data_IF_929202639257
#
_entry.id   IF_929202639257
#
_cell.length_a   1.000
_cell.length_b   1.000
_cell.length_c   1.000
_cell.angle_alpha   90.00
_cell.angle_beta   90.00
_cell.angle_gamma   90.00
#
_symmetry.space_group_name_H-M   'P 1'
#
loop_
_entity.id
_entity.type
_entity.pdbx_description
1 polymer ?
#
# COMPACT_ATOMS: atom_id res chain seq x y z
N UNK A 1 -27.72 -11.40 -2.41
CA UNK A 1 -27.10 -10.06 -2.95
C UNK A 1 -25.41 -9.98 -3.52
N UNK A 2 -24.66 -10.73 -3.97
CA UNK A 2 -23.28 -9.56 -4.51
C UNK A 2 -23.77 -8.07 -4.95
N UNK A 3 -22.78 -7.27 -3.97
CA UNK A 3 -23.23 -5.53 -4.95
C UNK A 3 -22.57 -6.06 -6.83
N UNK A 4 -23.45 -5.54 -7.78
CA UNK A 4 -22.47 -4.98 -8.82
C UNK A 4 -21.47 -4.33 -8.66
N UNK A 5 -19.80 -4.55 -9.18
CA UNK A 5 -18.92 -4.32 -8.97
C UNK A 5 -18.74 -2.53 -9.47
N UNK A 6 -19.45 -2.04 -10.71
CA UNK A 6 -19.76 -1.15 -11.20
C UNK A 6 -20.66 0.29 -10.06
N UNK A 7 -21.06 -0.44 -8.86
CA UNK A 7 -22.32 0.96 -8.82
C UNK A 7 -21.77 0.91 -7.62
N UNK A 8 -20.39 1.54 -6.49
CA UNK A 8 -20.04 1.57 -5.09
C UNK A 8 -21.04 2.82 -4.53
N UNK A 9 -20.98 2.46 -2.73
CA UNK A 9 -21.52 3.40 -2.43
C UNK A 9 -20.74 4.87 -2.85
N UNK A 10 -21.46 5.93 -1.58
CA UNK A 10 -20.45 7.28 -1.96
C UNK A 10 -19.60 7.14 -0.97
N UNK A 11 -18.34 7.46 -1.02
CA UNK A 11 -17.11 7.29 -0.86
C UNK A 11 -15.97 6.31 -1.82
N UNK A 12 -14.80 6.92 -1.83
CA UNK A 12 -14.11 5.76 -2.87
C UNK A 12 -13.45 4.34 -1.44
N UNK A 13 -14.20 3.50 -1.72
CA UNK A 13 -14.02 2.26 -0.78
C UNK A 13 -12.65 1.32 -1.25
N UNK A 14 -11.77 1.80 -2.81
CA UNK A 14 -11.24 1.25 -3.46
C UNK A 14 -9.61 1.84 -3.42
N UNK A 15 -9.68 2.18 -2.59
CA UNK A 15 -7.87 2.27 -2.12
C UNK A 15 -7.16 1.09 -2.46
N UNK A 16 -7.63 0.25 -1.69
CA UNK A 16 -6.95 -1.75 -1.63
C UNK A 16 -6.99 -2.03 -3.09
N UNK A 17 -7.74 -1.85 -4.32
CA UNK A 17 -7.84 -2.18 -5.45
C UNK A 17 -7.47 -1.22 -6.57
N UNK A 18 -7.24 0.17 -6.16
CA UNK A 18 -6.63 0.90 -7.95
C UNK A 18 -5.41 0.59 -7.91
N UNK A 19 -5.13 0.14 -9.04
CA UNK A 19 -4.22 -0.55 -9.72
C UNK A 19 -3.05 0.77 -9.85
N UNK A 20 -3.75 2.05 -9.93
CA UNK A 20 -2.72 3.35 -10.41
C UNK A 20 -2.91 4.05 -9.29
N UNK A 21 -2.90 3.46 -7.64
CA UNK A 21 -2.84 4.45 -6.92
C UNK A 21 -1.74 5.69 -6.69
N UNK A 22 -2.09 6.73 -6.80
CA UNK A 22 -1.16 8.04 -6.94
C UNK A 22 -0.73 7.79 -5.76
N UNK A 23 0.75 7.85 -5.92
CA UNK A 23 2.27 7.88 -4.69
C UNK A 23 2.26 9.42 -4.47
N UNK A 24 2.42 10.04 -3.06
CA UNK A 24 2.54 11.09 -2.77
C UNK A 24 3.86 12.12 -3.18
N UNK A 25 3.79 13.37 -3.26
CA UNK A 25 4.62 14.17 -3.86
C UNK A 25 6.42 13.30 -3.15
N UNK A 26 7.04 12.76 -3.98
CA UNK A 26 8.79 12.57 -3.52
C UNK A 26 8.89 11.11 -3.42
N UNK A 27 7.85 10.20 -3.53
CA UNK A 27 8.29 9.30 -4.01
C UNK A 27 8.24 8.17 -4.88
N UNK A 28 9.05 8.20 -5.36
CA UNK A 28 9.66 7.24 -6.84
C UNK A 28 9.86 5.88 -6.58
N UNK A 29 8.89 5.07 -6.70
CA UNK A 29 8.77 3.59 -6.51
C UNK A 29 7.94 2.66 -8.05
N UNK A 30 8.07 1.49 -8.01
CA UNK A 30 7.64 1.33 -8.77
C UNK A 30 6.35 0.94 -8.74
N UNK A 31 5.20 0.73 -9.55
CA UNK A 31 3.51 1.37 -9.32
C UNK A 31 3.32 -0.46 -8.33
N UNK A 32 3.80 -1.65 -8.95
CA UNK A 32 3.88 -2.88 -7.63
C UNK A 32 4.13 -2.57 -6.66
N UNK A 33 5.45 -1.90 -6.42
CA UNK A 33 6.07 -2.08 -5.37
C UNK A 33 5.20 -0.84 -4.31
N UNK A 34 4.78 0.35 -4.50
CA UNK A 34 3.99 1.17 -3.99
C UNK A 34 2.77 0.43 -3.66
N UNK A 35 2.15 0.01 -4.33
CA UNK A 35 0.75 -0.97 -4.03
C UNK A 35 1.43 -1.58 -2.40
N UNK A 36 2.20 -2.76 -2.47
CA UNK A 36 2.81 -3.36 -1.88
C UNK A 36 2.89 -2.56 -0.70
N UNK A 37 3.66 -1.65 -0.49
CA UNK A 37 3.65 -0.38 0.46
C UNK A 37 2.30 -0.29 1.06
N UNK A 38 1.21 0.54 0.45
CA UNK A 38 -0.18 0.91 0.59
C UNK A 38 -0.76 -0.44 1.10
N UNK A 39 -0.74 -1.76 1.19
CA UNK A 39 -1.47 -3.08 1.50
C UNK A 39 -0.41 -3.21 2.83
N UNK A 40 0.70 -3.07 2.95
CA UNK A 40 1.16 -3.47 4.55
C UNK A 40 0.67 -2.04 5.44
N UNK A 41 0.85 -1.08 4.90
CA UNK A 41 0.31 0.17 5.82
C UNK A 41 -1.14 -0.20 5.75
N UNK A 42 -1.66 -0.47 5.37
CA UNK A 42 -3.64 -0.70 6.09
C UNK A 42 -3.57 -1.99 6.55
N UNK A 43 -2.99 -3.34 6.48
CA UNK A 43 -2.92 -3.90 7.66
C UNK A 43 -2.29 -3.66 9.36
N UNK A 44 -1.66 -2.81 8.89
CA UNK A 44 -1.02 -2.15 9.72
C UNK A 44 -2.22 -0.92 10.72
N UNK A 45 -2.66 -0.08 10.05
CA UNK A 45 -3.35 0.52 10.26
C UNK A 45 -4.59 -0.06 10.90
N UNK A 46 -5.10 -1.04 10.75
CA UNK A 46 -6.20 -2.39 10.58
C UNK A 46 -6.16 -3.06 12.07
N UNK A 47 -4.90 -2.55 12.40
CA UNK A 47 -4.51 -3.89 13.40
C UNK A 47 -4.68 -5.22 12.90
N UNK A 48 -4.16 -5.75 11.91
CA UNK A 48 -4.12 -6.82 11.02
C UNK A 48 -2.57 -7.69 10.57
N UNK A 49 -1.63 -6.96 10.96
CA UNK A 49 -0.56 -7.91 10.64
C UNK A 49 -0.73 -8.98 11.85
N UNK A 50 -0.38 -9.98 12.02
CA UNK A 50 0.27 -11.48 12.38
C UNK A 50 1.29 -11.57 12.37
N UNK A 51 2.30 -10.91 13.53
CA UNK A 51 3.70 -11.87 13.97
C UNK A 51 3.47 -13.03 14.14
N UNK A 52 2.44 -13.58 14.87
CA UNK A 52 2.85 -15.00 14.81
C UNK A 52 2.86 -15.68 13.97
N UNK A 53 1.69 -15.96 12.86
CA UNK A 53 1.45 -16.44 12.01
C UNK A 53 2.66 -16.22 10.71
N UNK A 54 3.08 -14.80 10.71
CA UNK A 54 4.82 -14.87 10.18
C UNK A 54 5.96 -15.42 10.13
N UNK A 55 6.03 -16.01 11.81
CA UNK A 55 7.33 -15.91 12.53
C UNK A 55 7.05 -17.73 12.82
N UNK A 56 5.80 -18.28 12.69
CA UNK A 56 4.87 -19.43 12.21
C UNK A 56 5.87 -20.47 11.05
N UNK A 57 5.34 -19.10 9.68
CA UNK A 57 5.44 -19.82 8.27
C UNK A 57 7.08 -19.62 8.56
N UNK A 58 8.03 -18.31 8.80
CA UNK A 58 9.37 -18.09 8.93
C UNK A 58 9.75 -18.91 9.53
N UNK A 59 9.65 -19.78 10.49
CA UNK A 59 10.29 -20.66 11.57
C UNK A 59 10.57 -22.25 10.51
N UNK A 60 9.24 -22.45 9.85
CA UNK A 60 9.10 -23.13 8.53
C UNK A 60 10.05 -23.16 7.63
N UNK A 61 10.05 -22.28 6.98
CA UNK A 61 10.84 -21.79 6.11
C UNK A 61 12.75 -21.78 5.83
N UNK A 62 12.82 -21.81 7.48
CA UNK A 62 13.91 -21.74 7.75
C UNK A 62 14.55 -23.02 9.19
N UNK A 63 13.76 -24.17 9.01
CA UNK A 63 14.15 -25.56 9.35
C UNK A 63 13.95 -25.05 11.05
N UNK A 64 13.21 -24.44 11.91
CA UNK A 64 13.36 -24.36 13.29
C UNK A 64 12.05 -24.71 13.49
N UNK A 65 11.69 -24.79 15.02
CA UNK A 65 10.63 -25.72 15.65
C UNK A 65 9.73 -24.55 16.21
N UNK A 66 8.62 -24.71 15.47
CA UNK A 66 7.44 -24.02 15.32
C UNK A 66 6.56 -23.72 16.40
N UNK A 67 6.28 -24.72 17.10
CA UNK A 67 5.75 -24.89 18.68
C UNK A 67 6.42 -24.22 19.66
N UNK A 68 7.54 -23.92 19.66
CA UNK A 68 8.05 -23.23 20.61
C UNK A 68 8.61 -21.46 19.82
N UNK A 69 8.78 -21.31 18.93
CA UNK A 69 8.80 -20.01 18.19
C UNK A 69 8.26 -19.03 18.24
N UNK A 70 8.06 -18.03 19.08
CA UNK A 70 7.14 -16.59 19.06
C UNK A 70 7.81 -15.54 18.76
N UNK A 71 7.20 -14.18 18.47
CA UNK A 71 7.84 -13.64 17.46
C UNK A 71 9.36 -12.58 18.50
N UNK A 72 9.59 -12.92 19.70
CA UNK A 72 10.41 -12.36 20.66
C UNK A 72 11.23 -13.70 20.60
N UNK A 73 11.23 -14.94 19.93
CA UNK A 73 12.72 -15.57 19.98
C UNK A 73 13.31 -15.00 18.66
N UNK A 74 13.04 -13.96 18.21
CA UNK A 74 13.08 -13.77 16.36
C UNK A 74 13.91 -12.43 16.71
N UNK A 75 14.99 -12.68 15.94
CA UNK A 75 15.78 -11.56 15.87
C UNK A 75 14.71 -10.17 15.05
N UNK A 76 15.13 -9.19 15.49
CA UNK A 76 14.21 -7.93 14.80
C UNK A 76 14.65 -7.79 13.67
N UNK A 77 15.75 -7.97 12.92
CA UNK A 77 16.05 -8.19 11.22
C UNK A 77 15.34 -9.41 10.45
N UNK A 78 15.40 -10.30 11.22
CA UNK A 78 14.87 -11.39 10.84
C UNK A 78 13.77 -11.51 10.53
N UNK A 79 13.03 -10.79 11.63
CA UNK A 79 11.71 -10.83 11.62
C UNK A 79 10.69 -9.47 10.51
N UNK A 80 11.69 -8.93 10.91
CA UNK A 80 11.61 -7.57 9.71
C UNK A 80 11.59 -8.54 8.11
N UNK A 81 12.70 -9.29 7.87
CA UNK A 81 12.26 -9.93 6.53
C UNK A 81 11.29 -10.69 6.37
N UNK A 82 10.84 -11.11 7.34
CA UNK A 82 9.45 -12.26 7.26
C UNK A 82 8.44 -11.22 6.74
N UNK A 83 8.49 -10.24 7.51
CA UNK A 83 7.22 -8.93 7.21
C UNK A 83 7.51 -8.92 5.77
N UNK A 84 8.54 -8.24 4.96
CA UNK A 84 8.58 -7.90 3.86
C UNK A 84 8.75 -8.93 2.80
N UNK A 85 8.56 -10.16 2.99
CA UNK A 85 8.14 -11.44 2.37
C UNK A 85 6.47 -11.64 2.30
N UNK A 86 6.03 -11.89 3.44
CA UNK A 86 4.57 -11.69 3.39
C UNK A 86 3.82 -10.65 2.78
N UNK A 87 4.39 -9.22 2.48
CA UNK A 87 3.97 -8.27 1.85
C UNK A 87 4.31 -8.11 1.15
N UNK A 88 5.08 -9.05 0.51
CA UNK A 88 5.99 -8.65 -1.22
C UNK A 88 6.38 -7.30 -1.44
N UNK A 89 7.25 -7.08 -0.04
CA UNK A 89 8.19 -5.76 -0.27
C UNK A 89 9.60 -6.39 -0.71
N UNK A 90 10.18 -5.71 -1.06
CA UNK A 90 11.64 -6.35 -1.76
C UNK A 90 12.47 -5.58 -0.57
N UNK A 91 12.90 -6.54 -0.12
CA UNK A 91 14.52 -6.52 1.09
C UNK A 91 15.11 -4.70 1.02
N UNK A 92 14.77 -3.89 0.17
CA UNK A 92 15.29 -2.38 0.27
C UNK A 92 14.67 -1.86 -0.89
N UNK A 93 13.45 -1.04 -0.65
CA UNK A 93 12.75 0.05 -1.73
C UNK A 93 13.89 0.45 -2.10
N UNK A 94 13.61 1.30 -3.58
CA UNK A 94 14.67 1.89 -4.25
C UNK A 94 14.56 3.53 -3.97
N UNK A 95 13.42 4.00 -3.62
CA UNK A 95 13.22 5.23 -2.94
C UNK A 95 13.77 5.28 -1.42
N UNK A 96 14.93 6.12 -1.52
CA UNK A 96 15.49 6.26 -0.29
C UNK A 96 15.26 6.47 1.13
N UNK A 97 13.78 7.96 1.06
CA UNK A 97 13.42 8.08 1.81
C UNK A 97 12.04 7.16 2.35
N UNK A 98 11.70 6.80 1.06
CA UNK A 98 10.42 5.70 1.79
C UNK A 98 11.18 4.65 2.22
N UNK A 99 12.11 4.22 2.01
CA UNK A 99 13.24 3.16 2.58
C UNK A 99 13.13 2.98 4.21
N UNK A 100 13.76 4.42 4.46
CA UNK A 100 13.83 4.68 5.49
C UNK A 100 12.63 4.99 6.33
N UNK A 101 11.33 5.23 5.99
CA UNK A 101 10.26 5.33 6.79
C UNK A 101 9.35 3.50 6.91
N UNK A 102 9.64 3.01 5.94
CA UNK A 102 8.97 1.77 6.31
C UNK A 102 9.81 0.74 7.21
N UNK A 103 11.53 0.62 6.99
CA UNK A 103 12.29 0.68 8.01
C UNK A 103 11.96 0.59 9.11
N UNK A 104 11.78 2.14 9.63
CA UNK A 104 11.14 2.75 10.68
C UNK A 104 9.90 2.11 11.16
N UNK A 105 8.67 2.18 10.65
CA UNK A 105 7.69 1.44 10.94
C UNK A 105 7.75 -0.48 11.27
N UNK A 106 8.68 -1.36 10.63
CA UNK A 106 8.81 -2.33 10.27
C UNK A 106 9.60 -2.14 12.17
N UNK A 107 10.20 -2.00 12.45
CA UNK A 107 10.94 -2.14 14.08
C UNK A 107 9.59 -1.49 15.01
N UNK A 108 9.28 -0.58 14.81
CA UNK A 108 7.96 -0.12 15.23
C UNK A 108 7.19 -0.54 15.49
N UNK A 109 6.24 -1.71 14.74
CA UNK A 109 5.90 -2.66 14.46
C UNK A 109 5.96 -4.12 15.38
N UNK A 110 7.39 -4.10 15.31
CA UNK A 110 7.49 -5.35 15.93
C UNK A 110 7.80 -5.23 17.15
N UNK A 111 8.35 -3.71 17.89
CA UNK A 111 9.03 -3.31 19.54
C UNK A 111 7.69 -2.45 20.14
N UNK A 112 6.88 -1.55 19.39
CA UNK A 112 5.89 -0.67 19.90
C UNK A 112 4.73 -1.43 19.32
N UNK A 113 4.23 -1.98 18.48
CA UNK A 113 2.55 -2.19 18.10
C UNK A 113 2.20 -1.74 16.78
N UNK A 114 1.05 -2.34 16.32
CA UNK A 114 0.49 -1.12 15.14
C UNK A 114 -0.12 0.05 15.22
N UNK A 115 -0.01 0.85 16.85
CA UNK A 115 -0.64 1.94 16.30
C UNK A 115 0.86 2.94 15.91
N UNK A 116 1.98 2.99 16.74
CA UNK A 116 3.01 3.45 16.41
C UNK A 116 3.70 3.16 15.06
N UNK A 117 3.66 2.40 14.62
CA UNK A 117 4.50 1.89 13.30
C UNK A 117 3.33 2.55 12.22
N UNK A 118 1.65 2.78 12.76
CA UNK A 118 0.71 2.68 11.94
C UNK A 118 0.96 5.02 11.65
N UNK A 119 0.97 5.38 12.74
CA UNK A 119 1.54 6.95 12.72
C UNK A 119 2.86 7.14 11.72
N UNK A 120 4.03 6.60 11.96
CA UNK A 120 4.67 6.54 11.03
C UNK A 120 4.65 6.11 9.50
N UNK A 121 3.84 5.53 9.26
CA UNK A 121 3.58 5.07 7.81
C UNK A 121 2.82 6.10 7.03
N UNK A 122 1.75 6.56 8.46
CA UNK A 122 1.06 8.55 7.77
C UNK A 122 1.69 9.04 7.54
N UNK A 123 2.31 9.46 8.18
CA UNK A 123 3.13 10.52 7.97
C UNK A 123 3.60 10.67 6.41
N UNK A 124 4.80 9.78 5.92
CA UNK A 124 5.25 10.04 4.34
C UNK A 124 4.01 9.26 3.03
N UNK A 125 3.30 8.03 4.15
CA UNK A 125 2.54 7.15 3.04
C UNK A 125 1.22 7.48 2.53
N UNK A 126 0.20 8.31 3.27
CA UNK A 126 -0.78 8.62 2.96
C UNK A 126 -1.63 9.56 1.52
N UNK A 127 -2.24 8.74 1.09
CA UNK A 127 -2.68 9.07 -0.25
C UNK A 127 -3.12 10.89 -0.74
N UNK A 128 -2.96 11.27 -1.80
CA UNK A 128 -3.84 12.50 -2.36
C UNK A 128 -5.54 11.42 -2.25
N UNK A 129 -5.73 10.89 -2.47
CA UNK A 129 -6.93 10.01 -2.57
C UNK A 129 -7.57 9.64 -0.69
N UNK A 130 -6.79 9.80 0.11
CA UNK A 130 -7.45 9.51 1.44
C UNK A 130 -7.54 11.08 1.94
N UNK A 131 -6.74 11.69 1.40
CA UNK A 131 -6.63 13.53 2.15
C UNK A 131 -7.83 14.22 0.97
N UNK A 132 -8.18 13.92 0.10
CA UNK A 132 -9.06 14.95 -0.84
C UNK A 132 -10.07 14.15 -1.61
N UNK A 133 -11.05 14.70 -1.95
CA UNK A 133 -12.48 14.45 -2.25
C UNK A 133 -12.14 14.90 -4.01
N UNK A 134 -12.18 14.05 -4.88
CA UNK A 134 -11.45 14.43 -6.31
C UNK A 134 -13.09 15.14 -6.77
N UNK A 135 -12.18 16.15 -7.70
CA UNK A 135 -13.84 16.88 -8.43
C UNK A 135 -14.22 15.86 -9.11
N UNK A 136 -15.52 15.83 -9.42
CA UNK A 136 -16.40 15.31 -10.56
C UNK A 136 -16.39 16.35 -11.87
N UNK A 137 -15.66 15.46 -12.87
CA UNK A 137 -14.97 16.11 -14.05
C UNK A 137 -15.58 14.97 -15.76
N UNK A 138 -16.49 15.89 -16.41
CA UNK A 138 -16.90 14.76 -17.84
C UNK A 138 -15.64 14.31 -18.43
N UNK A 139 -15.22 12.93 -18.83
CA UNK A 139 -13.85 12.77 -19.71
C UNK A 139 -14.60 11.79 -20.77
N UNK A 140 -16.62 11.77 -20.80
CA UNK A 140 -17.11 12.09 -22.32
C UNK A 140 -18.08 12.57 -21.89
N UNK A 141 -19.27 13.06 -23.74
CA UNK A 141 -20.61 13.65 -23.07
C UNK A 141 -21.34 12.56 -22.23
N UNK A 142 -21.38 11.78 -22.06
CA UNK A 142 -21.93 11.07 -20.99
C UNK A 142 -21.33 9.94 -19.49
N UNK A 143 -20.05 10.33 -19.21
CA UNK A 143 -19.56 10.23 -18.77
C UNK A 143 -18.73 10.94 -17.77
N UNK A 144 -18.82 11.20 -16.76
CA UNK A 144 -18.66 11.58 -15.46
C UNK A 144 -18.08 10.77 -14.25
N UNK A 145 -16.74 11.26 -14.05
CA UNK A 145 -15.80 10.66 -12.77
C UNK A 145 -15.43 11.09 -12.14
N UNK A 146 -15.33 11.08 -10.38
CA UNK A 146 -14.99 12.14 -9.55
C UNK A 146 -13.47 10.99 -9.51
N UNK A 147 -12.51 11.65 -9.99
CA UNK A 147 -11.33 10.53 -10.33
C UNK A 147 -10.17 11.72 -9.66
N UNK A 148 -8.94 11.51 -9.42
CA UNK A 148 -8.17 11.84 -9.54
C UNK A 148 -6.51 11.64 -10.29
N UNK A 149 -6.70 10.69 -10.55
CA UNK A 149 -6.27 10.14 -12.56
C UNK A 149 -6.34 11.34 -13.61
N UNK A 150 -7.71 11.56 -13.51
CA UNK A 150 -8.20 12.64 -14.43
C UNK A 150 -8.08 14.17 -13.77
N UNK A 151 -7.27 14.48 -12.86
CA UNK A 151 -6.74 15.51 -12.72
C UNK A 151 -5.21 15.98 -13.48
N UNK A 152 -5.17 16.61 -14.49
CA UNK A 152 -3.51 16.83 -14.72
C UNK A 152 -2.66 17.14 -14.22
N UNK A 153 -2.81 18.36 -13.06
CA UNK A 153 -1.87 18.62 -12.19
C UNK A 153 -1.42 17.92 -10.58
N UNK A 154 -1.47 16.56 -10.99
CA UNK A 154 -1.50 15.75 -10.48
C UNK A 154 -0.35 14.59 -10.87
N UNK A 155 0.94 14.10 -10.18
CA UNK A 155 1.73 13.17 -10.60
C UNK A 155 1.07 11.94 -10.70
N UNK A 156 0.73 11.42 -11.63
CA UNK A 156 -0.23 10.31 -11.92
C UNK A 156 0.77 9.78 -13.31
N UNK A 157 2.17 9.78 -12.82
CA UNK A 157 3.22 9.16 -14.20
C UNK A 157 3.91 8.16 -13.62
N UNK A 158 3.76 7.13 -13.17
CA UNK A 158 4.68 5.89 -12.83
C UNK A 158 4.52 4.62 -13.88
N UNK A 159 4.03 4.93 -15.19
CA UNK A 159 3.58 3.97 -16.22
C UNK A 159 3.65 5.07 -17.32
N UNK A 160 4.84 4.88 -18.98
CA UNK A 160 4.52 5.46 -19.69
C UNK A 160 3.80 4.89 -20.56
N UNK A 161 3.44 3.73 -20.79
CA UNK A 161 2.30 3.19 -21.55
C UNK A 161 1.15 3.13 -21.20
N UNK A 162 0.48 3.75 -19.81
CA UNK A 162 -0.41 3.89 -19.14
C UNK A 162 -1.82 3.65 -20.08
N UNK A 163 -2.55 2.79 -19.99
CA UNK A 163 -3.45 2.24 -21.13
C UNK A 163 -5.09 2.48 -20.53
N UNK A 164 -4.78 2.68 -19.36
CA UNK A 164 -6.12 3.34 -18.61
C UNK A 164 -5.99 4.99 -18.37
N UNK A 165 -5.11 5.95 -18.98
CA UNK A 165 -5.49 7.12 -19.13
C UNK A 165 -5.83 7.37 -20.28
N UNK A 166 -5.05 6.09 -21.42
CA UNK A 166 -5.11 6.37 -22.98
C UNK A 166 -6.67 6.43 -22.79
N UNK A 167 -7.14 4.83 -22.32
CA UNK A 167 -8.88 4.67 -22.43
C UNK A 167 -9.85 5.39 -21.97
N UNK A 168 -9.70 6.62 -21.20
CA UNK A 168 -10.36 7.23 -20.64
C UNK A 168 -10.27 8.63 -21.13
N UNK A 169 -8.84 8.87 -21.84
CA UNK A 169 -9.17 10.14 -23.13
C UNK A 169 -9.61 9.53 -24.84
N UNK A 170 -9.30 8.11 -24.67
CA UNK A 170 -9.84 7.67 -25.89
C UNK A 170 -11.12 7.88 -26.34
N UNK A 171 -12.03 8.14 -25.66
CA UNK A 171 -13.75 8.37 -25.50
C UNK A 171 -13.76 9.78 -26.55
N UNK A 172 -13.60 10.74 -26.94
CA UNK A 172 -13.21 11.43 -27.67
C UNK A 172 -14.38 11.18 -28.98
#
# INVERSE_FOLDING_TARGET
>A
DVPEPSNPPDGCRFHTRCPEVIPPEGIDLPQETWRNVLHFRKQVLGDSVDLTSIVEIGAIENDLQVDETTPADVDEEQLASWVRSEYNLPGRLSDPQAEETLSTALTELITNGHQTAGETLTEQFETVCERQEPELRSIAPDHRVACHLTDDDLPGETDPENEYRRQLSSVK
#
